data_IF_022069535495
#
_entry.id   IF_022069535495
#
_cell.length_a   1.000
_cell.length_b   1.000
_cell.length_c   1.000
_cell.angle_alpha   90.00
_cell.angle_beta   90.00
_cell.angle_gamma   90.00
#
_symmetry.space_group_name_H-M   'P 1'
#
loop_
_entity.id
_entity.type
_entity.pdbx_description
1 polymer ?
#
# COMPACT_ATOMS: atom_id res chain seq x y z
N UNK A 1 -1.41 5.87 -24.70
CA UNK A 1 -1.22 5.39 -23.79
C UNK A 1 -0.64 5.46 -23.07
N UNK A 2 -0.97 5.41 -21.74
CA UNK A 2 0.03 6.11 -20.36
C UNK A 2 0.30 4.72 -19.49
N UNK A 3 2.01 5.32 -19.44
CA UNK A 3 3.08 4.09 -18.82
C UNK A 3 3.78 5.06 -17.65
N UNK A 4 4.45 4.02 -16.97
CA UNK A 4 5.51 4.49 -15.76
C UNK A 4 6.55 3.90 -16.39
N UNK A 5 7.72 5.11 -15.67
CA UNK A 5 9.25 4.54 -15.43
C UNK A 5 9.75 4.62 -14.26
N UNK A 6 11.13 4.15 -13.88
CA UNK A 6 11.75 4.29 -12.89
C UNK A 6 12.64 5.85 -13.02
N UNK A 7 12.44 6.87 -12.13
CA UNK A 7 12.74 7.64 -11.82
C UNK A 7 14.14 8.00 -11.43
N UNK A 8 14.91 6.90 -10.76
CA UNK A 8 15.70 6.84 -10.10
C UNK A 8 17.36 6.37 -11.01
N UNK A 9 17.05 5.74 -11.96
CA UNK A 9 18.23 5.78 -12.99
C UNK A 9 17.75 5.97 -14.41
N UNK A 10 19.14 5.87 -15.35
CA UNK A 10 18.63 6.30 -17.29
C UNK A 10 18.25 5.18 -17.21
N UNK A 11 17.03 5.00 -18.21
CA UNK A 11 15.78 4.24 -18.55
C UNK A 11 15.45 3.83 -20.12
N UNK A 12 15.56 2.95 -20.20
CA UNK A 12 15.13 2.80 -22.04
C UNK A 12 13.97 3.41 -22.48
N UNK A 13 13.61 3.37 -23.67
CA UNK A 13 12.34 3.39 -24.20
C UNK A 13 11.77 2.55 -23.75
N UNK A 14 11.61 0.95 -23.76
CA UNK A 14 10.69 -0.11 -23.86
C UNK A 14 10.95 0.01 -22.33
N UNK A 15 11.65 0.23 -21.67
CA UNK A 15 11.31 0.01 -20.11
C UNK A 15 9.66 0.65 -19.31
N UNK A 16 9.93 -0.12 -18.25
CA UNK A 16 8.19 0.01 -17.63
C UNK A 16 8.39 -0.34 -16.73
N UNK A 17 7.86 0.03 -15.82
CA UNK A 17 7.40 0.31 -14.12
C UNK A 17 6.25 0.04 -13.72
N UNK A 18 5.50 -0.87 -12.57
CA UNK A 18 4.41 -0.91 -12.36
C UNK A 18 4.13 0.35 -11.69
N UNK A 19 2.82 0.96 -11.36
CA UNK A 19 2.60 2.23 -10.63
C UNK A 19 2.03 1.41 -9.42
N UNK A 20 2.38 1.92 -8.37
CA UNK A 20 1.81 1.73 -7.23
C UNK A 20 1.08 2.46 -6.75
N UNK A 21 -0.44 2.36 -7.13
CA UNK A 21 -0.96 3.69 -6.79
C UNK A 21 -1.77 3.44 -5.29
N UNK A 22 -1.46 2.52 -4.29
CA UNK A 22 -1.81 2.73 -3.22
C UNK A 22 -1.03 3.70 -2.47
N UNK A 23 0.70 3.76 -2.51
CA UNK A 23 1.80 4.57 -2.30
C UNK A 23 1.25 6.12 -2.47
N UNK A 24 1.11 7.07 -1.69
CA UNK A 24 1.04 8.95 -1.89
C UNK A 24 1.63 9.65 -0.87
N UNK A 25 2.35 10.75 -1.41
CA UNK A 25 2.80 11.48 -0.81
C UNK A 25 2.16 12.31 0.85
N UNK A 26 2.76 11.85 1.76
CA UNK A 26 1.60 12.25 2.71
C UNK A 26 1.76 13.75 3.50
N UNK A 27 1.14 14.51 1.95
CA UNK A 27 1.02 15.95 2.19
C UNK A 27 0.09 16.36 3.49
N UNK A 28 -0.71 15.94 4.00
CA UNK A 28 -1.67 16.21 4.71
C UNK A 28 -1.11 15.97 6.45
N UNK A 29 0.35 15.46 6.88
CA UNK A 29 0.96 14.44 7.56
C UNK A 29 -0.46 14.02 8.39
N UNK A 30 -1.26 13.22 7.81
CA UNK A 30 -1.74 11.80 8.19
C UNK A 30 -1.28 10.41 9.13
N UNK A 31 -1.04 10.59 10.11
CA UNK A 31 -0.71 9.61 11.13
C UNK A 31 -0.60 8.15 10.95
N UNK A 32 0.12 7.43 10.55
CA UNK A 32 -0.25 5.99 10.51
C UNK A 32 -1.26 5.28 11.43
N UNK A 33 -2.10 4.46 11.24
CA UNK A 33 -2.80 3.86 11.76
C UNK A 33 -2.47 2.98 12.89
N UNK A 34 -1.43 2.61 12.81
CA UNK A 34 -0.57 1.63 13.73
C UNK A 34 0.50 1.85 14.90
N UNK A 35 1.30 2.91 14.02
CA UNK A 35 2.13 3.49 14.66
C UNK A 35 1.85 4.53 15.29
N UNK A 36 1.17 5.78 14.71
CA UNK A 36 0.76 7.28 15.24
C UNK A 36 1.85 8.28 14.04
N UNK A 37 3.00 7.57 14.03
CA UNK A 37 4.20 8.54 13.60
C UNK A 37 3.50 9.08 12.60
N UNK A 38 3.84 10.09 11.91
CA UNK A 38 4.00 10.92 10.52
C UNK A 38 5.04 10.74 9.86
N UNK A 39 4.89 9.84 8.50
CA UNK A 39 6.12 9.82 8.06
C UNK A 39 5.53 10.41 6.75
N UNK A 40 6.94 10.18 5.56
CA UNK A 40 6.00 10.16 3.93
C UNK A 40 7.10 9.35 2.86
N UNK A 41 6.67 8.39 2.30
CA UNK A 41 5.29 8.07 1.81
C UNK A 41 4.56 7.29 2.94
N UNK A 42 3.16 7.36 2.45
CA UNK A 42 2.25 6.34 2.92
C UNK A 42 1.85 5.53 2.18
N UNK A 43 1.25 4.40 2.59
CA UNK A 43 -0.28 3.78 1.84
C UNK A 43 -1.59 4.18 2.42
N UNK A 44 -2.01 4.38 1.53
CA UNK A 44 -4.21 4.34 1.71
C UNK A 44 -4.53 3.25 1.12
N UNK A 45 -5.31 2.66 1.63
CA UNK A 45 -5.93 1.56 1.48
C UNK A 45 -7.60 2.08 1.18
N UNK A 46 -8.32 1.25 -0.01
CA UNK A 46 -9.44 1.79 -0.92
C UNK A 46 -10.36 1.96 -0.05
N UNK A 47 -10.51 1.52 1.33
CA UNK A 47 -11.17 1.53 2.33
C UNK A 47 -12.42 2.67 2.18
N UNK A 48 -13.65 2.91 2.66
CA UNK A 48 -14.43 4.31 2.71
C UNK A 48 -13.40 4.74 3.42
N UNK A 49 -12.92 4.99 4.95
CA UNK A 49 -12.19 6.17 5.40
C UNK A 49 -10.76 6.44 4.90
N UNK A 50 -10.22 5.52 3.67
CA UNK A 50 -8.90 6.00 3.36
C UNK A 50 -8.05 5.74 4.72
N UNK A 51 -7.77 4.88 4.81
CA UNK A 51 -6.94 4.28 6.23
C UNK A 51 -5.46 4.52 5.61
N UNK A 52 -4.21 4.72 6.33
CA UNK A 52 -3.47 5.48 6.30
C UNK A 52 -2.48 4.43 6.67
N UNK A 53 -1.45 4.20 6.36
CA UNK A 53 -0.42 3.11 7.52
C UNK A 53 0.94 3.89 6.63
N UNK A 54 2.30 3.50 6.99
CA UNK A 54 3.78 3.96 6.82
C UNK A 54 4.08 2.05 6.29
N UNK A 55 4.98 2.34 5.50
CA UNK A 55 5.46 1.40 4.48
C UNK A 55 6.06 0.31 5.48
N UNK A 56 7.03 0.84 6.80
CA UNK A 56 7.13 0.00 7.89
C UNK A 56 6.14 -0.80 8.83
N UNK A 57 5.31 -0.28 8.86
CA UNK A 57 3.91 -1.04 9.56
C UNK A 57 3.41 -1.52 8.53
N UNK A 58 3.82 -1.40 7.01
CA UNK A 58 2.92 -1.95 5.91
C UNK A 58 3.41 -3.34 5.78
N UNK A 59 4.79 -3.19 5.89
CA UNK A 59 5.63 -4.49 5.68
C UNK A 59 5.44 -5.96 6.45
N UNK A 60 5.44 -5.34 8.11
CA UNK A 60 5.16 -5.78 9.56
C UNK A 60 3.54 -6.38 9.15
N UNK A 61 2.36 -5.61 9.16
CA UNK A 61 1.25 -5.84 8.44
C UNK A 61 1.21 -7.00 7.73
N UNK A 62 1.53 -7.39 6.49
CA UNK A 62 1.87 -8.22 5.56
C UNK A 62 2.15 -9.31 6.06
N UNK A 63 3.90 -9.33 6.75
CA UNK A 63 4.43 -10.67 7.07
C UNK A 63 4.16 -11.30 7.91
N UNK A 64 2.97 -10.71 8.93
CA UNK A 64 2.51 -11.20 10.16
C UNK A 64 1.00 -11.85 9.68
N UNK A 65 0.38 -11.36 8.20
CA UNK A 65 -0.47 -11.72 7.83
C UNK A 65 -0.17 -13.26 6.61
N UNK A 66 1.03 -13.10 6.66
CA UNK A 66 1.68 -14.02 5.61
C UNK A 66 2.12 -15.39 6.63
N UNK A 67 2.45 -15.08 7.87
CA UNK A 67 3.12 -16.37 8.58
C UNK A 67 1.79 -16.87 9.24
N UNK A 68 0.67 -16.13 9.80
CA UNK A 68 -0.42 -16.40 10.13
C UNK A 68 -1.75 -17.16 9.06
N UNK A 69 -1.01 -17.19 7.87
CA UNK A 69 -1.98 -17.83 6.78
C UNK A 69 -3.29 -16.98 6.46
N UNK A 70 -3.53 -15.88 7.03
CA UNK A 70 -4.46 -14.58 7.03
C UNK A 70 -4.49 -13.98 6.28
N UNK A 71 -4.14 -14.10 4.73
CA UNK A 71 -3.94 -13.42 3.29
C UNK A 71 -5.60 -14.35 2.81
N UNK A 72 -6.56 -13.25 2.52
CA UNK A 72 -8.08 -13.91 1.82
C UNK A 72 -7.35 -13.96 0.33
N UNK A 73 -8.56 -14.86 0.07
CA UNK A 73 -8.29 -15.14 -1.62
C UNK A 73 -10.06 -14.68 -2.07
N UNK A 74 -9.18 -13.46 -2.84
CA UNK A 74 -10.27 -12.60 -3.20
C UNK A 74 -10.55 -12.72 -4.68
N UNK A 75 -12.10 -12.96 -5.18
CA UNK A 75 -12.42 -13.46 -6.47
C UNK A 75 -11.44 -13.08 -7.99
N UNK A 76 -10.98 -11.73 -7.61
CA UNK A 76 -10.92 -10.58 -9.03
C UNK A 76 -9.32 -10.43 -8.65
N UNK A 77 -8.37 -10.47 -7.27
CA UNK A 77 -7.55 -9.79 -6.79
C UNK A 77 -5.97 -11.33 -6.80
N UNK A 78 -7.17 -12.26 -6.50
CA UNK A 78 -6.23 -13.58 -5.74
C UNK A 78 -5.86 -13.72 -4.10
N UNK A 79 -4.99 -13.96 -4.10
CA UNK A 79 -4.61 -13.87 -2.54
C UNK A 79 -4.54 -12.23 -1.83
N UNK A 80 -5.12 -11.66 -1.37
CA UNK A 80 -4.62 -10.31 -0.58
C UNK A 80 -5.28 -10.12 0.51
N UNK A 81 -4.81 -8.79 0.83
CA UNK A 81 -4.84 -8.20 2.47
C UNK A 81 -6.14 -6.92 2.03
N UNK A 82 -7.04 -6.78 3.19
CA UNK A 82 -8.12 -5.55 3.81
C UNK A 82 -7.34 -4.68 4.09
N UNK A 83 -7.78 -3.75 4.10
CA UNK A 83 -7.74 -2.89 5.33
C UNK A 83 -7.61 -3.37 6.67
N UNK A 84 -6.42 -3.23 7.62
CA UNK A 84 -7.29 -3.42 8.80
C UNK A 84 -7.69 -2.41 9.88
N UNK A 85 -8.25 -1.54 9.73
CA UNK A 85 -9.18 -0.98 10.01
C UNK A 85 -9.99 -0.78 9.47
N UNK A 86 -10.52 -1.82 8.57
CA UNK A 86 -11.76 -2.14 8.10
C UNK A 86 -12.76 -2.90 9.11
N UNK A 87 -13.12 -2.46 10.14
CA UNK A 87 -14.28 -3.38 11.06
C UNK A 87 -15.44 -3.65 9.97
N UNK A 88 -15.31 -4.97 9.29
CA UNK A 88 -16.68 -5.36 8.61
C UNK A 88 -17.79 -5.29 9.23
N UNK A 89 -18.58 -4.19 9.22
CA UNK A 89 -20.33 -4.10 8.98
C UNK A 89 -20.82 -4.31 7.63
#
# INVERSE_FOLDING_TARGET
EFFFKCAAHPVSEDERSVPLFLIRTNTRNVPCLACEDIVDPVLVFPCEVGHAICLDCFEIYCTTKLNDRQFIQHRDHGYTLPCPGDTGE
#
